data_IF_161138232600
#
_entry.id   IF_161138232600
#
_cell.length_a   1.000
_cell.length_b   1.000
_cell.length_c   1.000
_cell.angle_alpha   90.00
_cell.angle_beta   90.00
_cell.angle_gamma   90.00
#
_symmetry.space_group_name_H-M   'P 1'
#
loop_
_entity.id
_entity.type
_entity.pdbx_description
1 polymer ?
#
# COMPACT_ATOMS: atom_id res chain seq x y z
N UNK A 1 -14.40 0.56 -2.15
CA UNK A 1 -13.96 -0.82 -2.35
C UNK A 1 -12.57 0.01 -1.62
N UNK A 2 -11.79 -1.48 -1.07
CA UNK A 2 -10.37 -0.94 -0.20
C UNK A 2 -9.37 -0.47 -1.08
N UNK A 3 -9.20 -0.19 -2.38
CA UNK A 3 -8.83 0.63 -3.35
C UNK A 3 -9.07 1.68 -3.26
N UNK A 4 -10.16 2.36 -3.43
CA UNK A 4 -10.79 3.62 -3.55
C UNK A 4 -10.59 4.10 -2.42
N UNK A 5 -11.11 3.68 -1.26
CA UNK A 5 -10.77 4.54 0.42
C UNK A 5 -8.78 4.68 0.37
N UNK A 6 -8.21 3.67 0.07
CA UNK A 6 -6.64 4.03 0.14
C UNK A 6 -6.34 5.22 -0.69
N UNK A 7 -6.64 5.15 -2.01
CA UNK A 7 -6.66 6.07 -2.67
C UNK A 7 -7.17 7.64 -2.05
N UNK A 8 -7.83 7.84 -1.63
CA UNK A 8 -8.98 8.57 -0.79
C UNK A 8 -7.60 9.48 0.23
N UNK A 9 -7.57 8.32 1.01
CA UNK A 9 -6.74 8.85 2.10
C UNK A 9 -5.56 9.28 1.65
N UNK A 10 -4.76 8.76 0.71
CA UNK A 10 -3.75 9.20 -0.14
C UNK A 10 -3.81 10.63 0.08
N UNK A 11 -4.78 10.64 -1.03
CA UNK A 11 -4.83 11.97 -1.78
C UNK A 11 -5.65 13.06 -0.71
N UNK A 12 -5.72 12.83 0.15
CA UNK A 12 -7.02 13.87 1.49
C UNK A 12 -5.20 14.70 2.07
N UNK A 13 -4.34 13.85 1.67
CA UNK A 13 -3.05 14.59 2.75
C UNK A 13 -2.25 15.01 1.57
N UNK A 14 -1.81 14.00 0.42
CA UNK A 14 -0.77 14.19 -0.36
C UNK A 14 -1.09 15.74 -1.45
N UNK A 15 -2.43 15.96 -1.44
CA UNK A 15 -3.07 17.05 -2.69
C UNK A 15 -2.30 18.59 -1.88
N UNK A 16 -2.13 18.55 -0.32
CA UNK A 16 -2.25 19.20 -0.16
C UNK A 16 -0.46 19.47 0.25
N UNK A 17 0.28 18.51 0.09
CA UNK A 17 1.77 18.64 0.60
C UNK A 17 2.62 18.37 -0.32
N UNK A 18 2.17 17.59 -1.52
CA UNK A 18 3.04 17.20 -2.76
C UNK A 18 2.50 17.78 -4.36
N UNK A 19 3.57 17.41 -4.88
CA UNK A 19 2.63 17.60 -6.59
C UNK A 19 2.64 16.29 -6.83
N UNK A 20 1.34 15.53 -6.67
CA UNK A 20 1.01 14.14 -7.63
C UNK A 20 0.82 14.62 -9.08
N UNK A 21 1.89 14.29 -9.82
CA UNK A 21 2.40 13.97 -11.28
C UNK A 21 1.39 12.90 -12.18
N UNK A 22 1.33 11.71 -11.73
CA UNK A 22 0.61 10.67 -12.20
C UNK A 22 -0.33 9.52 -10.72
N UNK A 23 -0.99 8.88 -11.80
CA UNK A 23 -1.80 8.29 -11.09
C UNK A 23 -2.51 6.96 -12.11
N UNK A 24 -2.14 5.46 -11.66
CA UNK A 24 -2.42 4.68 -12.92
C UNK A 24 -2.95 3.48 -12.23
N UNK A 25 -3.53 2.42 -12.70
CA UNK A 25 -3.58 1.73 -12.18
C UNK A 25 -3.12 0.32 -12.25
N UNK A 26 -2.23 -0.73 -11.33
CA UNK A 26 -1.62 -1.86 -11.96
C UNK A 26 -2.61 -2.71 -11.22
N UNK A 27 -3.53 -2.77 -11.15
CA UNK A 27 -4.89 -4.00 -10.52
C UNK A 27 -4.20 -5.26 -9.48
N UNK A 28 -2.94 -4.44 -8.49
CA UNK A 28 -2.76 -5.50 -7.25
C UNK A 28 -1.70 -6.25 -8.04
N UNK A 29 -1.10 -5.91 -8.82
CA UNK A 29 -0.07 -7.38 -9.42
C UNK A 29 1.24 -7.04 -9.85
N UNK A 30 2.18 -7.47 -9.64
CA UNK A 30 3.70 -6.54 -9.13
C UNK A 30 4.31 -6.55 -10.57
N UNK A 31 3.51 -7.59 -11.88
CA UNK A 31 4.44 -7.51 -13.23
C UNK A 31 3.85 -6.30 -13.77
N UNK A 32 2.80 -6.15 -13.52
CA UNK A 32 1.58 -4.47 -14.27
C UNK A 32 2.30 -3.71 -13.11
N UNK A 33 2.61 -3.75 -12.07
CA UNK A 33 3.14 -2.64 -11.18
C UNK A 33 4.25 -2.26 -11.74
N UNK A 34 5.49 -3.31 -12.25
CA UNK A 34 6.59 -2.32 -13.07
C UNK A 34 6.67 -2.55 -13.89
N UNK A 35 5.77 -2.26 -15.15
CA UNK A 35 5.37 -1.62 -16.44
C UNK A 35 5.07 -0.19 -15.95
N UNK A 36 3.84 -0.18 -15.27
CA UNK A 36 3.66 1.37 -15.13
C UNK A 36 4.40 1.98 -13.88
N UNK A 37 5.51 1.56 -13.63
CA UNK A 37 6.06 2.59 -12.54
C UNK A 37 7.26 2.77 -13.66
N UNK A 38 7.57 2.07 -14.60
CA UNK A 38 8.80 1.99 -15.88
C UNK A 38 7.79 3.23 -16.66
N UNK A 39 6.56 3.24 -16.96
CA UNK A 39 6.17 4.32 -17.57
C UNK A 39 5.81 5.54 -17.02
N UNK A 40 5.51 5.42 -16.02
CA UNK A 40 5.36 6.85 -15.25
C UNK A 40 6.99 7.43 -15.12
N UNK A 41 8.17 6.67 -14.62
CA UNK A 41 9.63 7.21 -14.58
C UNK A 41 9.49 7.77 -15.98
N UNK A 42 9.35 7.46 -16.97
CA UNK A 42 10.10 7.58 -18.42
C UNK A 42 9.01 8.85 -18.93
N UNK A 43 8.02 9.05 -18.39
CA UNK A 43 7.17 10.56 -18.64
C UNK A 43 7.18 11.67 -17.71
N UNK A 44 7.93 11.13 -16.38
CA UNK A 44 8.20 12.02 -15.39
C UNK A 44 9.27 11.73 -14.99
N UNK A 45 10.50 12.13 -15.15
CA UNK A 45 11.64 12.09 -15.07
C UNK A 45 12.32 12.22 -13.50
N UNK A 46 10.89 13.50 -13.06
CA UNK A 46 11.52 13.98 -11.87
C UNK A 46 10.76 13.36 -10.65
N UNK A 47 10.10 12.41 -10.86
CA UNK A 47 9.69 11.53 -9.67
C UNK A 47 10.41 10.95 -8.43
N UNK A 48 10.07 11.68 -7.25
CA UNK A 48 10.81 11.32 -5.82
C UNK A 48 10.41 10.04 -5.54
N UNK A 49 8.74 10.33 -5.42
CA UNK A 49 7.93 9.14 -4.64
C UNK A 49 7.01 8.44 -5.31
N UNK A 50 7.09 7.33 -4.91
CA UNK A 50 5.43 6.37 -5.59
C UNK A 50 4.52 5.60 -4.32
N UNK A 51 3.53 5.77 -4.00
CA UNK A 51 2.90 5.45 -3.56
C UNK A 51 2.15 4.31 -4.13
N UNK A 52 2.38 2.84 -3.73
CA UNK A 52 1.36 2.20 -4.55
C UNK A 52 0.01 1.29 -3.19
N UNK A 53 -0.63 0.84 -3.68
CA UNK A 53 -2.02 0.47 -2.84
C UNK A 53 -1.77 -0.66 -2.17
N UNK A 54 -0.45 -1.31 -2.37
CA UNK A 54 0.18 -2.73 -2.31
C UNK A 54 1.20 -2.99 -2.28
N UNK A 55 1.46 -4.55 -1.84
CA UNK A 55 3.33 -4.48 -1.31
C UNK A 55 3.53 -5.55 -3.37
N UNK A 56 2.77 -5.99 -3.63
CA UNK A 56 3.25 -6.73 -4.87
C UNK A 56 3.63 -5.42 -6.15
N UNK A 57 2.77 -4.18 -6.25
CA UNK A 57 2.96 -3.04 -6.87
C UNK A 57 4.09 -2.19 -6.49
N UNK A 58 4.23 -2.31 -5.36
CA UNK A 58 5.62 -1.61 -4.82
C UNK A 58 6.71 -2.01 -4.95
N UNK A 59 6.66 -3.84 -4.56
CA UNK A 59 7.70 -4.61 -5.30
C UNK A 59 8.24 -4.22 -6.69
N UNK A 60 7.16 -4.48 -7.79
CA UNK A 60 7.27 -3.83 -9.05
C UNK A 60 8.10 -2.71 -9.38
N UNK A 61 7.19 -1.45 -8.32
CA UNK A 61 8.19 -0.17 -8.92
C UNK A 61 9.62 -0.22 -8.37
N UNK A 62 9.77 -1.09 -7.59
CA UNK A 62 11.24 -0.82 -7.00
C UNK A 62 12.23 -1.60 -7.66
N UNK A 63 11.99 -2.29 -8.78
CA UNK A 63 12.86 -3.42 -9.69
C UNK A 63 11.87 -2.24 -10.94
N UNK A 64 11.62 -1.49 -11.01
CA UNK A 64 11.37 -0.45 -12.49
C UNK A 64 12.37 0.81 -11.92
N UNK A 65 12.62 1.10 -10.50
CA UNK A 65 13.78 2.10 -9.89
C UNK A 65 14.95 1.76 -10.26
N UNK A 66 15.01 0.20 -10.03
CA UNK A 66 16.26 0.01 -10.08
C UNK A 66 17.19 0.19 -11.69
N UNK A 67 16.10 -0.17 -12.64
CA UNK A 67 16.36 -0.66 -14.26
C UNK A 67 16.91 0.74 -14.34
N UNK A 68 15.90 1.88 -13.95
CA UNK A 68 16.01 3.43 -14.05
C UNK A 68 17.20 4.22 -13.98
N UNK A 69 18.27 3.27 -12.88
CA UNK A 69 18.94 3.86 -12.27
C UNK A 69 18.23 4.82 -11.26
N UNK A 70 17.08 4.97 -10.92
CA UNK A 70 16.61 6.38 -9.83
C UNK A 70 16.58 5.40 -7.78
N UNK A 71 16.58 6.59 -7.57
CA UNK A 71 16.55 6.27 -6.04
C UNK A 71 15.49 7.39 -5.97
N UNK A 72 14.41 6.26 -5.71
CA UNK A 72 13.12 6.99 -5.01
C UNK A 72 12.49 6.74 -3.45
N UNK A 73 11.59 7.17 -2.90
CA UNK A 73 11.16 6.38 -1.96
C UNK A 73 10.31 5.38 -2.20
N UNK A 74 9.61 4.61 -1.67
CA UNK A 74 8.44 4.10 -2.12
C UNK A 74 7.97 3.32 -0.94
N UNK A 75 6.69 3.50 -1.15
CA UNK A 75 5.87 2.97 0.05
C UNK A 75 4.96 2.00 -1.01
N UNK A 76 4.60 0.67 0.35
CA UNK A 76 3.38 -0.16 0.12
C UNK A 76 2.34 -0.37 1.10
N UNK A 77 1.94 -1.00 0.94
CA UNK A 77 0.20 -1.80 1.51
C UNK A 77 0.45 -3.10 1.87
N UNK A 78 -0.17 -3.70 2.91
CA UNK A 78 -0.40 -5.02 3.17
C UNK A 78 0.76 -5.70 4.25
N UNK A 79 2.01 -5.28 4.15
CA UNK A 79 2.73 -5.52 5.10
C UNK A 79 3.38 -7.53 4.68
N UNK A 80 3.23 -7.51 3.83
CA UNK A 80 3.38 -8.58 3.15
C UNK A 80 5.24 -9.39 3.35
N UNK A 81 5.43 -10.48 3.57
CA UNK A 81 6.82 -10.88 3.88
C UNK A 81 7.49 -10.64 3.07
N UNK A 82 7.48 -10.17 1.81
CA UNK A 82 8.51 -9.83 0.69
C UNK A 82 8.29 -8.50 0.74
N UNK A 83 7.31 -7.45 1.01
CA UNK A 83 6.94 -6.40 1.77
C UNK A 83 8.21 -5.59 2.65
N UNK A 84 7.78 -6.49 4.44
CA UNK A 84 8.69 -6.14 4.74
C UNK A 84 10.49 -6.90 4.70
N UNK A 85 10.24 -7.51 3.99
CA UNK A 85 12.13 -7.90 3.81
C UNK A 85 12.34 -6.69 2.85
N UNK A 86 11.99 -5.88 2.09
CA UNK A 86 12.01 -4.70 1.10
C UNK A 86 12.07 -3.34 2.33
N UNK A 87 11.57 -3.38 3.13
CA UNK A 87 11.55 -2.73 4.03
C UNK A 87 12.99 -2.29 4.89
N UNK A 88 13.47 -3.93 5.39
CA UNK A 88 14.66 -4.04 6.00
C UNK A 88 16.25 -3.74 5.44
N UNK A 89 15.32 -4.01 4.11
CA UNK A 89 16.84 -4.22 2.73
C UNK A 89 16.82 -2.76 2.35
N UNK A 90 16.22 -2.22 3.00
CA UNK A 90 16.17 -0.67 2.45
C UNK A 90 15.70 0.02 1.19
N UNK A 91 15.06 -1.25 0.30
CA UNK A 91 14.61 -0.52 -0.85
C UNK A 91 13.05 -0.75 -1.12
N UNK A 92 12.76 -0.94 0.25
CA UNK A 92 11.10 -0.45 -0.23
C UNK A 92 11.71 0.84 1.13
N UNK A 93 10.92 2.47 1.30
CA UNK A 93 10.52 3.06 2.81
C UNK A 93 9.20 2.73 3.77
N UNK A 94 8.56 2.61 3.37
CA UNK A 94 7.66 2.09 4.31
C UNK A 94 6.35 0.63 3.57
N UNK A 95 6.06 0.25 4.38
CA UNK A 95 4.90 -0.09 3.72
C UNK A 95 3.75 -0.61 5.60
N UNK A 96 2.63 -0.31 5.00
CA UNK A 96 1.46 0.06 5.87
C UNK A 96 1.02 -1.77 6.08
N UNK A 97 1.34 -2.43 6.94
CA UNK A 97 0.74 -3.57 7.53
C UNK A 97 -0.83 -3.65 8.07
N UNK A 98 -1.72 -4.51 7.31
CA UNK A 98 -3.08 -4.77 7.84
C UNK A 98 -2.33 -6.12 8.73
N UNK A 99 -3.33 -5.92 10.01
CA UNK A 99 -3.63 -7.15 11.27
C UNK A 99 -4.43 -8.35 11.04
N UNK A 100 -3.98 -9.55 10.16
CA UNK A 100 -5.20 -9.98 9.74
C UNK A 100 -5.45 -11.40 11.27
N UNK A 101 -4.67 -11.47 12.37
CA UNK A 101 -5.23 -12.09 13.11
C UNK A 101 -6.18 -11.70 13.96
N UNK A 102 -5.68 -9.93 13.94
CA UNK A 102 -6.61 -8.78 14.74
C UNK A 102 -8.24 -8.97 14.04
N UNK A 103 -7.98 -9.24 12.62
CA UNK A 103 -9.34 -8.70 11.74
C UNK A 103 -9.96 -10.17 11.64
N UNK A 104 -9.57 -11.22 12.20
CA UNK A 104 -10.18 -12.65 11.98
C UNK A 104 -10.71 -12.69 13.47
N UNK A 105 -10.05 -12.41 14.49
CA UNK A 105 -10.83 -12.02 15.98
C UNK A 105 -11.76 -11.18 15.45
N UNK A 106 -11.57 -10.13 15.40
CA UNK A 106 -12.94 -9.47 15.39
C UNK A 106 -14.00 -9.71 14.86
N UNK A 107 -13.96 -10.42 13.45
CA UNK A 107 -14.91 -10.88 12.85
C UNK A 107 -15.14 -11.86 13.54
N UNK A 108 -14.70 -13.23 14.06
CA UNK A 108 -15.49 -14.24 15.18
C UNK A 108 -16.14 -13.41 16.09
N UNK A 109 -15.46 -12.25 17.33
CA UNK A 109 -16.51 -11.91 17.31
C UNK A 109 -18.16 -11.33 17.29
N UNK A 110 -18.03 -10.95 16.07
CA UNK A 110 -19.22 -10.06 15.42
C UNK A 110 -19.76 -11.38 15.09
N UNK A 111 -19.54 -12.04 14.66
CA UNK A 111 -20.84 -13.03 13.90
C UNK A 111 -21.11 -13.92 15.40
N UNK A 112 -20.28 -13.90 16.45
CA UNK A 112 -21.03 -14.20 17.78
C UNK A 112 -22.05 -13.59 18.28
N UNK A 113 -21.76 -12.12 18.03
CA UNK A 113 -22.83 -10.97 18.54
C UNK A 113 -23.85 -11.09 17.58
N UNK A 114 -23.45 -11.78 16.45
CA UNK A 114 -24.69 -11.66 15.74
C UNK A 114 -25.72 -12.50 15.55
N UNK A 115 -25.08 -13.83 15.83
CA UNK A 115 -25.95 -15.21 16.01
C UNK A 115 -26.61 -14.87 17.37
N UNK A 116 -26.26 -14.28 18.47
CA UNK A 116 -26.97 -14.25 19.54
C UNK A 116 -27.82 -13.02 19.24
N UNK A 117 -28.22 -12.77 18.18
CA UNK A 117 -29.09 -11.46 18.06
C UNK A 117 -28.85 -9.87 18.70
N UNK A 118 -27.82 -9.70 18.89
CA UNK A 118 -27.18 -8.57 19.28
C UNK A 118 -26.92 -7.90 18.26
N UNK A 119 -27.10 -6.57 18.91
CA UNK A 119 -26.88 -5.35 17.47
C UNK A 119 -25.18 -5.24 17.01
N UNK A 120 -24.64 -5.42 15.76
CA UNK A 120 -23.37 -5.09 15.79
C UNK A 120 -23.03 -3.70 14.99
N UNK A 121 -21.69 -2.83 14.79
CA UNK A 121 -21.69 -2.11 13.64
C UNK A 121 -21.67 -2.78 12.50
N UNK A 122 -22.12 -1.57 11.86
CA UNK A 122 -22.24 -2.02 10.04
C UNK A 122 -20.91 -1.93 9.71
N UNK A 123 -19.55 -1.22 10.26
CA UNK A 123 -18.74 -1.02 9.63
C UNK A 123 -17.53 -1.35 11.10
N UNK A 124 -17.02 -1.71 11.16
CA UNK A 124 -14.98 -1.95 12.50
C UNK A 124 -14.23 -2.10 11.92
N UNK A 125 -13.87 -0.73 12.08
CA UNK A 125 -12.01 -0.67 11.29
C UNK A 125 -11.30 -1.54 11.84
N UNK A 126 -10.40 -2.04 11.50
CA UNK A 126 -9.15 -2.98 11.87
C UNK A 126 -7.78 -1.97 11.84
N UNK A 127 -7.15 -1.76 12.88
CA UNK A 127 -6.03 -1.23 13.20
C UNK A 127 -4.73 -1.47 12.20
N UNK A 128 -3.91 -0.50 11.75
CA UNK A 128 -3.42 -0.64 10.79
C UNK A 128 -1.95 -0.75 11.99
N UNK A 129 -0.63 -0.76 11.02
CA UNK A 129 0.42 -0.73 11.55
C UNK A 129 1.68 -0.52 10.56
N UNK A 130 2.63 1.03 11.24
CA UNK A 130 3.25 1.17 9.75
C UNK A 130 4.76 0.44 10.22
N UNK A 131 5.12 0.17 8.96
CA UNK A 131 6.41 -0.75 9.59
C UNK A 131 7.42 0.03 8.42
N UNK A 132 8.72 0.71 9.19
CA UNK A 132 9.59 1.31 8.45
C UNK A 132 11.04 0.77 8.91
N UNK A 133 11.76 1.20 8.34
CA UNK A 133 13.28 0.26 8.67
C UNK A 133 14.04 1.66 10.09
N UNK A 134 13.67 0.86 11.14
CA UNK A 134 14.78 1.36 12.15
C UNK A 134 16.04 2.07 11.91
#
# INVERSE_FOLDING_TARGET
SASRERGEGFHKLADSKLTVVAKQTAEFDRSKGLTVAENMLQANPDIKAIFAQNDEMALGAIEAAKSAGKQIFIVGFDGTADGVKAVESGAMSATIAQQPEIMGQQGLEVAVKAAKGEKVEAKISAPLKLIEKK
#
